data_IF_636523718574
#
_entry.id   IF_636523718574
#
_cell.length_a   1.000
_cell.length_b   1.000
_cell.length_c   1.000
_cell.angle_alpha   90.00
_cell.angle_beta   90.00
_cell.angle_gamma   90.00
#
_symmetry.space_group_name_H-M   'P 1'
#
loop_
_entity.id
_entity.type
_entity.pdbx_description
1 polymer ?
#
# COMPACT_ATOMS: atom_id res chain seq x y z
N UNK A 1 11.44 11.48 -3.69
CA UNK A 1 11.33 10.34 -2.87
C UNK A 1 10.04 9.97 -3.37
N UNK A 2 8.60 10.82 -2.87
CA UNK A 2 6.86 10.65 -3.10
C UNK A 2 6.74 10.16 -4.84
N UNK A 3 7.24 10.46 -5.78
CA UNK A 3 7.27 10.49 -7.08
C UNK A 3 8.21 9.34 -7.74
N UNK A 4 9.09 8.44 -6.79
CA UNK A 4 9.57 7.19 -7.10
C UNK A 4 8.28 6.24 -6.58
N UNK A 5 7.77 6.61 -5.73
CA UNK A 5 6.39 5.56 -4.79
C UNK A 5 5.81 5.79 -5.76
N UNK A 6 5.02 6.25 -6.08
CA UNK A 6 3.92 6.46 -6.83
C UNK A 6 4.46 5.24 -8.64
N UNK A 7 5.62 5.30 -9.05
CA UNK A 7 6.01 5.56 -10.02
C UNK A 7 6.20 3.95 -9.79
N UNK A 8 6.84 3.30 -9.18
CA UNK A 8 7.13 1.53 -8.90
C UNK A 8 5.92 0.95 -8.30
N UNK A 9 5.09 1.62 -7.56
CA UNK A 9 4.07 1.14 -6.75
C UNK A 9 2.67 0.90 -7.46
N UNK A 10 2.32 2.21 -8.35
CA UNK A 10 1.13 2.18 -9.46
C UNK A 10 0.62 0.48 -9.16
N UNK A 11 2.01 -0.25 -9.84
CA UNK A 11 1.62 -1.58 -10.40
C UNK A 11 0.87 -2.53 -9.14
N UNK A 12 1.51 -2.29 -7.75
CA UNK A 12 0.96 -3.04 -6.59
C UNK A 12 -0.91 -2.78 -6.65
N UNK A 13 -1.48 -2.02 -6.96
CA UNK A 13 -2.72 -1.59 -7.12
C UNK A 13 -3.28 -1.75 -8.20
N UNK A 14 -3.06 -1.68 -9.16
CA UNK A 14 -3.65 -1.37 -10.56
C UNK A 14 -3.40 -2.40 -11.61
N UNK A 15 -2.15 -3.21 -11.66
CA UNK A 15 -1.65 -4.29 -12.41
C UNK A 15 -2.71 -5.51 -12.57
N UNK A 16 -3.52 -5.93 -11.56
CA UNK A 16 -5.17 -7.02 -11.70
C UNK A 16 -5.63 -6.88 -12.48
N UNK A 17 -5.60 -5.82 -12.11
CA UNK A 17 -7.03 -4.97 -13.16
C UNK A 17 -6.72 -4.40 -14.59
N UNK A 18 -5.72 -3.77 -14.79
CA UNK A 18 -5.02 -4.00 -16.60
C UNK A 18 -5.08 -5.31 -16.27
N UNK A 19 -4.17 -6.11 -15.80
CA UNK A 19 -4.08 -7.36 -16.74
C UNK A 19 -5.40 -8.32 -16.70
N UNK A 20 -6.28 -8.14 -15.96
CA UNK A 20 -7.24 -8.95 -16.31
C UNK A 20 -8.48 -8.14 -17.46
N UNK A 21 -7.90 -7.04 -18.20
CA UNK A 21 -8.27 -6.03 -19.00
C UNK A 21 -9.61 -5.75 -18.55
N UNK A 22 -9.83 -5.45 -17.18
CA UNK A 22 -10.91 -4.57 -16.86
C UNK A 22 -10.93 -3.07 -17.10
N UNK A 23 -9.88 -2.55 -17.00
CA UNK A 23 -9.83 -0.76 -17.67
C UNK A 23 -8.36 -0.83 -17.99
N UNK A 24 -8.42 0.21 -18.65
CA UNK A 24 -6.97 0.31 -19.86
C UNK A 24 -5.82 1.16 -18.51
N UNK A 25 -4.88 1.09 -19.29
CA UNK A 25 -3.40 1.78 -18.82
C UNK A 25 -3.78 2.67 -18.41
N UNK A 26 -4.30 3.73 -19.07
CA UNK A 26 -4.73 5.21 -18.72
C UNK A 26 -5.34 5.58 -17.69
N UNK A 27 -6.17 5.00 -17.59
CA UNK A 27 -7.85 4.84 -16.89
C UNK A 27 -7.06 4.51 -15.53
N UNK A 28 -6.43 3.34 -15.27
CA UNK A 28 -5.49 2.83 -13.99
C UNK A 28 -4.78 4.10 -13.50
N UNK A 29 -3.95 4.35 -13.98
CA UNK A 29 -3.07 5.33 -13.99
C UNK A 29 -3.69 6.50 -13.16
N UNK A 30 -4.56 7.12 -13.88
CA UNK A 30 -5.13 8.24 -13.17
C UNK A 30 -6.22 8.10 -11.99
N UNK A 31 -6.75 6.86 -12.07
CA UNK A 31 -7.79 6.55 -10.70
C UNK A 31 -6.51 6.00 -9.40
N UNK A 32 -5.55 5.27 -9.72
CA UNK A 32 -4.71 5.18 -8.45
C UNK A 32 -4.08 6.32 -8.17
N UNK A 33 -3.71 7.56 -9.50
CA UNK A 33 -3.52 8.48 -8.76
C UNK A 33 -4.26 9.39 -7.72
N UNK A 34 -5.23 9.85 -8.12
CA UNK A 34 -6.26 10.22 -6.75
C UNK A 34 -6.38 9.59 -5.64
N UNK A 35 -6.97 8.46 -5.53
CA UNK A 35 -7.21 7.58 -4.91
C UNK A 35 -5.70 7.29 -3.60
N UNK A 36 -4.82 7.17 -4.44
CA UNK A 36 -3.37 7.28 -3.50
C UNK A 36 -3.52 8.78 -3.09
N UNK A 37 -3.64 9.79 -3.86
CA UNK A 37 -3.64 11.09 -2.92
C UNK A 37 -4.54 11.37 -1.60
N UNK A 38 -5.94 10.52 -2.02
CA UNK A 38 -6.79 10.72 -1.04
C UNK A 38 -6.24 9.54 0.00
N UNK A 39 -6.19 8.53 -0.20
CA UNK A 39 -5.72 7.82 1.37
C UNK A 39 -3.83 8.53 2.30
N UNK A 40 -3.60 9.00 0.94
CA UNK A 40 -1.97 9.95 1.93
C UNK A 40 -2.68 11.04 2.64
N UNK A 41 -3.58 11.50 2.15
CA UNK A 41 -3.72 12.82 2.94
C UNK A 41 -4.65 12.55 4.20
N UNK A 42 -5.57 11.78 4.32
CA UNK A 42 -6.74 11.23 4.68
C UNK A 42 -6.43 10.43 5.93
N UNK A 43 -5.46 9.13 5.93
CA UNK A 43 -5.11 8.60 6.73
C UNK A 43 -3.12 8.07 6.93
N UNK A 44 -2.82 8.76 6.01
CA UNK A 44 -1.39 8.71 6.10
C UNK A 44 -0.10 9.21 7.41
N UNK A 45 -0.93 10.07 8.34
CA UNK A 45 -0.18 10.35 9.57
C UNK A 45 -0.05 9.58 10.74
N UNK A 46 -0.87 8.22 10.74
CA UNK A 46 -0.38 7.33 11.46
C UNK A 46 1.15 6.44 11.28
N UNK A 47 1.52 6.33 9.92
CA UNK A 47 2.60 5.65 9.11
C UNK A 47 3.89 6.58 9.53
N UNK A 48 3.59 7.53 8.75
CA UNK A 48 4.54 8.67 8.95
C UNK A 48 4.74 9.48 10.53
N UNK A 49 4.18 8.99 11.06
CA UNK A 49 4.77 9.73 12.98
C UNK A 49 5.55 8.56 12.96
N UNK A 50 5.47 7.13 12.95
CA UNK A 50 6.17 6.15 13.02
C UNK A 50 7.34 6.24 12.48
N UNK A 51 7.61 6.44 10.90
CA UNK A 51 8.62 6.70 10.45
C UNK A 51 9.35 8.00 10.46
N UNK A 52 8.80 8.98 11.01
CA UNK A 52 9.51 10.71 11.60
C UNK A 52 10.28 10.13 12.75
N UNK A 53 10.09 9.83 13.80
CA UNK A 53 10.99 10.13 15.17
C UNK A 53 10.53 8.51 15.82
N UNK A 54 10.66 7.45 15.20
CA UNK A 54 11.06 6.33 16.01
C UNK A 54 12.01 5.08 15.48
N UNK A 55 12.60 5.32 14.74
CA UNK A 55 13.59 4.69 14.27
C UNK A 55 14.61 5.20 14.46
N UNK A 56 15.19 6.37 14.01
CA UNK A 56 16.54 6.80 14.55
C UNK A 56 16.39 7.90 15.89
N UNK A 57 16.98 7.57 16.96
CA UNK A 57 17.13 8.33 18.20
C UNK A 57 17.26 9.93 18.15
N UNK A 58 16.86 10.71 17.81
CA UNK A 58 17.81 12.36 17.53
C UNK A 58 18.69 12.81 19.23
N UNK A 59 18.19 12.30 20.20
CA UNK A 59 18.81 12.60 21.34
C UNK A 59 20.10 12.14 21.37
N UNK A 60 20.32 11.18 20.88
CA UNK A 60 21.82 10.32 20.64
C UNK A 60 22.73 11.37 19.52
N UNK A 61 22.43 11.78 18.64
CA UNK A 61 23.20 12.47 17.28
C UNK A 61 23.52 13.64 18.11
N UNK A 62 22.80 14.60 19.47
CA UNK A 62 22.71 15.69 19.48
C UNK A 62 22.76 16.80 19.21
N UNK A 63 23.46 16.65 17.62
CA UNK A 63 23.13 18.14 16.33
C UNK A 63 22.32 17.85 15.65
N UNK A 64 21.55 18.62 15.69
CA UNK A 64 20.53 19.25 14.72
C UNK A 64 20.26 19.20 13.03
N UNK A 65 21.98 19.30 13.12
CA UNK A 65 22.47 19.94 11.54
C UNK A 65 22.41 18.77 11.26
N UNK A 66 23.26 17.51 11.74
CA UNK A 66 23.44 15.85 11.81
C UNK A 66 22.57 15.26 10.85
N UNK A 67 21.18 15.78 12.26
CA UNK A 67 20.25 14.73 11.94
C UNK A 67 19.24 15.19 10.19
N UNK A 68 19.49 16.38 10.39
CA UNK A 68 18.85 17.28 9.06
C UNK A 68 19.77 16.87 7.85
N UNK A 69 20.64 16.78 7.69
CA UNK A 69 21.39 16.27 6.82
C UNK A 69 21.20 14.09 6.84
N UNK A 70 21.30 13.73 7.59
CA UNK A 70 20.83 12.12 7.50
C UNK A 70 19.45 11.73 6.64
N UNK A 71 18.17 12.74 7.23
CA UNK A 71 17.00 12.47 6.75
C UNK A 71 16.92 12.82 5.48
N UNK A 72 18.00 14.26 5.28
CA UNK A 72 18.19 14.17 3.33
C UNK A 72 19.10 13.27 2.44
N UNK A 73 20.10 12.89 3.56
CA UNK A 73 20.74 11.42 2.79
C UNK A 73 19.95 10.69 2.56
N UNK A 74 19.05 9.81 3.86
CA UNK A 74 17.97 8.74 3.38
C UNK A 74 17.12 8.57 2.50
N UNK A 75 16.34 9.85 2.32
CA UNK A 75 15.50 10.67 1.17
C UNK A 75 16.19 10.20 0.33
N UNK A 76 17.37 10.55 -0.14
CA UNK A 76 17.94 10.81 -1.73
C UNK A 76 18.64 9.07 -1.66
N UNK A 77 18.91 8.60 -1.34
CA UNK A 77 19.09 7.30 -1.28
C UNK A 77 18.27 6.30 -1.83
N UNK A 78 16.99 6.35 -1.18
CA UNK A 78 15.76 5.49 -1.09
C UNK A 78 15.27 6.24 -2.41
N UNK A 79 15.56 7.53 -3.02
CA UNK A 79 15.06 7.63 -4.24
C UNK A 79 15.95 7.27 -5.07
N UNK A 80 17.50 7.48 -4.98
CA UNK A 80 17.99 6.52 -5.89
C UNK A 80 17.83 5.68 -6.70
N UNK A 81 17.61 4.64 -5.27
CA UNK A 81 17.62 2.97 -5.18
C UNK A 81 16.54 2.64 -6.11
N UNK A 82 15.15 3.19 -5.37
CA UNK A 82 13.81 2.87 -6.32
C UNK A 82 13.94 3.27 -7.60
N UNK A 83 14.12 4.51 -7.98
CA UNK A 83 14.35 5.43 -9.64
C UNK A 83 14.95 3.91 -10.44
N UNK A 84 16.47 3.43 -10.13
CA UNK A 84 17.17 2.99 -10.50
C UNK A 84 16.50 1.27 -10.71
N UNK A 85 15.87 1.07 -9.98
CA UNK A 85 14.93 -0.16 -9.19
C UNK A 85 13.38 -0.31 -10.94
N UNK A 86 12.79 0.89 -10.49
CA UNK A 86 12.08 1.35 -11.69
C UNK A 86 12.14 1.52 -12.74
N UNK A 87 13.41 2.26 -12.91
CA UNK A 87 13.78 2.24 -14.50
C UNK A 87 14.37 0.50 -15.34
N UNK A 88 14.99 -0.06 -14.49
CA UNK A 88 14.72 -1.75 -14.53
C UNK A 88 13.50 -2.32 -14.68
N UNK A 89 12.61 -1.46 -14.25
CA UNK A 89 11.22 -2.53 -14.24
C UNK A 89 11.36 -3.26 -13.49
N UNK A 90 12.01 -3.17 -12.03
CA UNK A 90 11.80 -4.37 -10.99
C UNK A 90 10.57 -3.52 -9.87
N UNK A 91 10.07 -4.14 -9.72
CA UNK A 91 9.11 -3.45 -8.34
C UNK A 91 9.84 -3.85 -6.85
N UNK A 92 10.16 -3.09 -6.40
CA UNK A 92 11.03 -3.13 -4.71
C UNK A 92 9.97 -2.56 -4.12
N UNK A 93 10.52 -3.13 -2.71
CA UNK A 93 9.55 -2.45 -1.45
C UNK A 93 10.58 -0.80 -1.50
N UNK A 94 9.76 0.23 -1.49
CA UNK A 94 9.62 1.45 -1.48
C UNK A 94 10.11 1.95 0.49
N UNK A 95 9.07 1.43 1.42
CA UNK A 95 9.71 0.87 2.86
C UNK A 95 10.21 0.55 3.22
N UNK A 96 10.79 -0.54 2.50
CA UNK A 96 12.67 -0.94 2.84
C UNK A 96 13.71 -0.57 2.43
N UNK A 97 13.33 0.20 1.32
CA UNK A 97 14.63 1.05 1.14
C UNK A 97 14.76 2.33 1.97
N UNK A 98 13.30 3.39 2.19
CA UNK A 98 13.90 4.46 3.43
C UNK A 98 13.89 3.50 4.46
N UNK A 99 13.36 2.86 4.95
CA UNK A 99 14.12 2.32 6.50
C UNK A 99 15.31 1.29 6.70
N UNK A 100 15.78 1.40 5.47
CA UNK A 100 17.18 0.84 5.35
C UNK A 100 18.16 1.94 5.13
N UNK A 101 17.96 3.05 4.47
CA UNK A 101 18.07 4.35 4.57
C UNK A 101 18.48 5.05 5.53
N UNK A 102 17.43 4.81 6.47
CA UNK A 102 17.56 5.62 8.03
C UNK A 102 18.33 4.69 8.77
N UNK A 103 18.12 3.70 8.95
CA UNK A 103 19.24 2.34 8.91
C UNK A 103 20.75 3.03 9.14
N UNK A 104 20.82 3.26 7.86
CA UNK A 104 22.28 3.28 7.63
C UNK A 104 22.87 4.84 8.13
N UNK A 105 21.79 5.96 8.00
CA UNK A 105 22.61 6.77 7.99
C UNK A 105 22.41 7.14 9.84
N UNK A 106 21.50 6.07 10.53
CA UNK A 106 21.56 6.47 12.52
C UNK A 106 23.27 5.93 12.14
N UNK A 107 23.31 4.44 12.09
CA UNK A 107 24.58 3.96 12.05
C UNK A 107 25.83 4.61 12.27
N UNK A 108 25.81 5.49 10.69
CA UNK A 108 27.20 6.12 10.85
C UNK A 108 27.17 7.40 11.70
N UNK A 109 26.03 8.40 11.99
CA UNK A 109 25.23 9.27 12.73
C UNK A 109 25.95 9.16 14.11
N UNK A 110 25.40 8.85 14.85
CA UNK A 110 25.63 8.11 16.14
C UNK A 110 25.69 6.38 16.87
N UNK A 111 26.00 5.88 15.60
CA UNK A 111 26.32 4.34 15.91
C UNK A 111 25.41 3.48 16.38
N UNK A 112 25.23 1.99 16.91
CA UNK A 112 24.23 1.36 16.90
C UNK A 112 22.84 1.89 18.22
N UNK A 113 23.54 2.94 19.23
CA UNK A 113 22.89 3.50 20.11
C UNK A 113 21.99 4.62 19.81
N UNK A 114 21.96 5.09 18.39
CA UNK A 114 21.39 5.64 18.02
C UNK A 114 20.44 5.02 17.13
N UNK A 115 20.25 3.85 16.88
CA UNK A 115 18.87 2.64 16.55
C UNK A 115 18.16 2.62 17.69
N UNK A 116 16.37 2.65 17.03
CA UNK A 116 15.68 1.97 18.13
C UNK A 116 15.69 0.56 17.59
N UNK A 117 16.29 -0.19 18.04
CA UNK A 117 16.30 -1.81 17.92
C UNK A 117 14.96 -2.19 18.05
N UNK A 118 14.45 -1.99 18.99
CA UNK A 118 12.91 -2.47 19.98
C UNK A 118 12.09 -2.27 18.60
N UNK A 119 11.97 -1.58 18.26
CA UNK A 119 10.75 -0.36 17.05
C UNK A 119 11.17 -1.07 16.07
N UNK A 120 12.57 -0.90 15.06
CA UNK A 120 13.12 -1.92 14.07
C UNK A 120 12.57 -3.55 14.13
N UNK A 121 12.65 -3.78 15.19
CA UNK A 121 12.43 -5.16 15.63
C UNK A 121 10.50 -5.73 15.07
N UNK A 122 9.50 -4.25 15.72
CA UNK A 122 8.23 -4.62 15.34
C UNK A 122 8.35 -4.27 13.95
N UNK A 123 8.68 -3.28 13.07
CA UNK A 123 8.50 -3.49 12.06
C UNK A 123 8.91 -4.30 11.16
N UNK A 124 9.96 -5.08 11.19
CA UNK A 124 10.56 -6.19 10.72
C UNK A 124 9.43 -7.39 10.96
N UNK A 125 8.95 -7.46 11.95
CA UNK A 125 8.17 -8.33 12.50
C UNK A 125 6.84 -7.80 11.36
N UNK A 126 6.33 -6.81 11.39
CA UNK A 126 5.26 -6.27 10.17
C UNK A 126 5.46 -6.64 8.68
N UNK A 127 6.72 -6.70 8.47
CA UNK A 127 6.60 -7.23 7.23
C UNK A 127 6.95 -8.79 6.60
N UNK A 128 7.28 -9.34 7.77
CA UNK A 128 6.57 -10.68 7.69
C UNK A 128 5.07 -11.24 7.99
N UNK A 129 4.34 -10.60 8.97
CA UNK A 129 3.26 -10.63 9.29
C UNK A 129 2.02 -10.40 8.07
N UNK A 130 2.87 -9.18 7.55
CA UNK A 130 1.33 -8.24 6.14
C UNK A 130 1.76 -9.87 5.16
N UNK A 131 2.49 -10.05 4.22
CA UNK A 131 2.11 -11.08 3.41
C UNK A 131 1.45 -12.31 4.01
N UNK A 132 1.71 -12.79 5.15
CA UNK A 132 0.54 -14.18 6.01
C UNK A 132 -0.45 -13.97 6.03
N UNK A 133 -0.88 -12.04 6.46
CA UNK A 133 -2.49 -11.41 6.67
C UNK A 133 -2.94 -11.72 5.55
N UNK A 134 -2.12 -11.39 3.92
CA UNK A 134 -2.53 -11.06 2.73
C UNK A 134 -2.94 -12.32 2.29
N UNK A 135 -2.06 -13.24 2.43
CA UNK A 135 -2.70 -14.71 2.02
C UNK A 135 -3.40 -15.13 2.73
N UNK A 136 -3.84 -15.32 3.96
CA UNK A 136 -5.03 -16.00 4.57
C UNK A 136 -6.45 -15.18 4.23
N UNK A 137 -6.54 -13.73 4.12
CA UNK A 137 -7.55 -13.03 4.17
C UNK A 137 -7.66 -13.36 2.37
N UNK A 138 -6.92 -13.39 1.75
CA UNK A 138 -7.12 -13.66 0.11
C UNK A 138 -7.76 -14.85 -0.27
N UNK A 139 -6.96 -16.28 0.78
CA UNK A 139 -7.50 -17.48 0.33
C UNK A 139 -8.86 -17.54 1.27
N UNK A 140 -9.30 -17.21 2.01
CA UNK A 140 -10.72 -16.92 2.91
C UNK A 140 -11.65 -16.55 1.92
N UNK A 141 -11.56 -15.08 1.38
CA UNK A 141 -11.93 -14.41 0.53
C UNK A 141 -12.30 -15.37 -0.96
N UNK A 142 -11.88 -15.81 -1.18
CA UNK A 142 -11.50 -17.00 -2.73
C UNK A 142 -12.78 -18.12 -2.33
N UNK A 143 -12.16 -18.78 -1.15
CA UNK A 143 -13.01 -19.96 -0.68
C UNK A 143 -14.38 -19.64 -0.35
N UNK A 144 -14.74 -18.09 -0.11
CA UNK A 144 -15.86 -17.84 -0.16
C UNK A 144 -16.82 -17.92 -0.94
N UNK A 145 -16.00 -17.00 -1.75
CA UNK A 145 -16.32 -16.95 -3.66
C UNK A 145 -16.75 -18.06 -3.69
N UNK A 146 -15.44 -19.22 -3.93
CA UNK A 146 -15.94 -20.69 -4.16
C UNK A 146 -17.45 -21.38 -3.65
N UNK A 147 -17.72 -21.11 -2.43
CA UNK A 147 -18.28 -21.67 -1.76
C UNK A 147 -19.57 -20.99 -2.15
N UNK A 148 -20.29 -19.60 -2.22
CA UNK A 148 -21.19 -19.21 -2.13
C UNK A 148 -21.49 -19.02 -3.84
N UNK A 149 -20.54 -18.48 -4.62
CA UNK A 149 -20.94 -18.84 -6.10
C UNK A 149 -20.78 -20.21 -7.14
N UNK A 150 -19.78 -20.16 -7.22
CA UNK A 150 -18.90 -21.78 -7.50
C UNK A 150 -19.71 -22.95 -7.54
N UNK A 151 -20.16 -23.17 -5.86
CA UNK A 151 -20.62 -24.09 -6.02
C UNK A 151 -21.99 -24.48 -5.90
N UNK A 152 -22.63 -23.10 -6.66
CA UNK A 152 -24.25 -23.39 -6.26
C UNK A 152 -24.76 -23.90 -7.79
N UNK A 153 -26.07 -24.33 -8.45
CA UNK A 153 -26.46 -24.66 -9.34
C UNK A 153 -26.78 -23.81 -10.39
N UNK A 154 -26.77 -22.37 -10.01
CA UNK A 154 -27.16 -21.36 -11.01
C UNK A 154 -25.77 -20.24 -10.52
N UNK A 155 -24.37 -20.44 -10.57
CA UNK A 155 -23.65 -19.36 -10.25
C UNK A 155 -23.62 -17.88 -10.80
N UNK A 156 -24.34 -17.39 -11.58
CA UNK A 156 -24.55 -16.17 -12.32
C UNK A 156 -25.46 -15.39 -11.20
N UNK A 157 -27.10 -16.02 -10.88
CA UNK A 157 -27.67 -15.42 -9.66
C UNK A 157 -27.23 -15.54 -8.47
N UNK A 158 -25.90 -16.38 -8.22
CA UNK A 158 -25.53 -16.38 -6.82
C UNK A 158 -24.49 -15.33 -6.91
N UNK A 159 -23.76 -14.85 -8.11
CA UNK A 159 -22.83 -14.08 -8.63
C UNK A 159 -23.61 -12.49 -8.00
N UNK A 160 -25.02 -12.19 -8.75
CA UNK A 160 -25.81 -11.57 -8.98
C UNK A 160 -26.31 -10.83 -7.49
N UNK A 161 -26.71 -12.10 -6.41
CA UNK A 161 -26.86 -11.82 -4.93
C UNK A 161 -25.43 -11.25 -4.16
N UNK A 162 -24.08 -12.35 -4.27
CA UNK A 162 -23.27 -12.20 -3.28
C UNK A 162 -22.26 -11.40 -3.59
N UNK A 163 -22.35 -10.61 -5.09
CA UNK A 163 -21.12 -9.67 -5.44
C UNK A 163 -21.34 -8.26 -4.87
N UNK A 164 -22.68 -7.89 -4.88
CA UNK A 164 -23.00 -6.62 -3.87
C UNK A 164 -23.15 -6.31 -2.65
N UNK A 165 -23.29 -7.62 -2.05
CA UNK A 165 -22.64 -7.75 -0.48
C UNK A 165 -20.94 -7.38 -0.09
N UNK A 166 -20.66 -7.99 -0.89
CA UNK A 166 -18.94 -7.69 -0.88
C UNK A 166 -18.10 -6.65 -1.38
N UNK A 167 -19.67 -5.42 -2.15
CA UNK A 167 -18.72 -4.62 -2.06
C UNK A 167 -19.20 -3.10 -1.47
N UNK A 168 -20.53 -3.58 -0.61
CA UNK A 168 -20.91 -3.27 0.44
C UNK A 168 -20.07 -3.34 1.44
N UNK A 169 -19.69 -4.31 1.84
CA UNK A 169 -18.35 -4.80 2.69
C UNK A 169 -17.07 -3.77 2.70
N UNK A 170 -16.59 -3.98 1.38
CA UNK A 170 -15.64 -2.99 0.83
C UNK A 170 -15.49 -1.56 1.31
N UNK A 171 -17.04 -1.03 0.62
CA UNK A 171 -17.30 0.56 0.75
C UNK A 171 -17.17 0.69 2.42
N UNK A 172 -17.87 -0.10 3.21
CA UNK A 172 -17.90 0.10 4.57
C UNK A 172 -16.60 0.02 5.16
N UNK A 173 -15.40 -0.69 5.03
CA UNK A 173 -13.90 -1.00 5.24
C UNK A 173 -13.24 0.28 4.93
N UNK A 174 -14.04 1.20 3.87
CA UNK A 174 -12.66 2.39 3.42
C UNK A 174 -13.55 3.75 4.04
N UNK A 175 -15.04 3.67 4.26
CA UNK A 175 -15.41 4.94 4.92
C UNK A 175 -14.99 4.51 6.54
N UNK A 176 -15.39 3.25 6.94
CA UNK A 176 -14.63 2.86 8.28
C UNK A 176 -13.22 3.71 8.56
N UNK A 177 -12.69 3.20 7.80
CA UNK A 177 -11.07 3.49 7.59
C UNK A 177 -10.87 5.18 7.92
N UNK A 178 -11.95 5.43 6.81
CA UNK A 178 -11.95 7.12 6.36
C UNK A 178 -11.69 8.34 7.54
N UNK A 179 -12.55 7.41 8.56
CA UNK A 179 -12.96 8.68 10.01
C UNK A 179 -12.42 8.04 11.16
N UNK A 180 -12.18 6.43 11.32
CA UNK A 180 -11.73 5.89 12.43
C UNK A 180 -10.37 6.92 12.78
N UNK A 181 -10.29 7.96 13.54
CA UNK A 181 -8.62 8.42 14.24
C UNK A 181 -8.06 9.01 12.88
N UNK A 182 -8.78 9.98 12.20
CA UNK A 182 -7.95 10.63 10.81
C UNK A 182 -8.37 11.74 11.54
N UNK A 183 -7.46 13.13 10.50
CA UNK A 183 -7.72 13.87 10.38
C UNK A 183 -9.05 14.32 9.69
N UNK A 184 -9.76 13.93 8.69
CA UNK A 184 -10.86 13.83 8.20
C UNK A 184 -12.34 13.84 9.36
N UNK A 185 -12.02 12.52 10.29
CA UNK A 185 -12.91 12.63 11.44
C UNK A 185 -13.14 13.97 12.48
N UNK A 186 -11.77 14.79 12.41
CA UNK A 186 -11.47 16.09 13.28
C UNK A 186 -12.26 17.01 12.82
N UNK A 187 -12.26 17.03 11.41
CA UNK A 187 -12.60 18.16 10.22
C UNK A 187 -14.05 18.22 10.35
N UNK A 188 -14.41 16.88 10.16
CA UNK A 188 -16.28 16.94 10.28
C UNK A 188 -16.72 17.19 11.40
N UNK A 189 -16.13 16.40 12.54
CA UNK A 189 -16.21 16.71 13.32
C UNK A 189 -17.50 15.03 13.88
N UNK A 190 -16.91 14.15 13.47
CA UNK A 190 -17.62 13.22 13.42
C UNK A 190 -16.82 12.01 14.53
N UNK A 191 -16.55 11.89 15.21
CA UNK A 191 -15.43 11.34 16.28
C UNK A 191 -15.99 10.11 17.15
N UNK A 192 -17.40 9.79 17.19
CA UNK A 192 -17.74 8.74 17.98
C UNK A 192 -18.05 7.51 16.58
N UNK A 193 -17.21 6.53 17.88
CA UNK A 193 -17.11 5.19 17.17
C UNK A 193 -18.50 4.72 16.72
N UNK A 194 -19.60 5.04 17.17
CA UNK A 194 -21.16 4.31 17.09
C UNK A 194 -21.65 5.23 15.77
N UNK A 195 -21.17 6.84 15.22
CA UNK A 195 -21.50 7.52 14.85
C UNK A 195 -20.56 7.11 13.05
N UNK A 196 -19.82 6.69 13.52
CA UNK A 196 -18.68 6.40 12.43
C UNK A 196 -19.06 5.40 11.73
N UNK A 197 -19.37 3.78 12.30
CA UNK A 197 -19.70 3.04 11.95
C UNK A 197 -21.42 2.77 11.37
N UNK A 198 -22.48 3.52 11.77
CA UNK A 198 -23.71 4.13 11.26
C UNK A 198 -23.28 4.44 10.05
N UNK A 199 -22.75 5.77 9.32
CA UNK A 199 -22.47 6.14 8.74
C UNK A 199 -21.56 5.20 7.43
N UNK A 200 -20.96 4.59 7.81
CA UNK A 200 -20.14 3.42 6.99
C UNK A 200 -21.34 2.21 6.55
N UNK A 201 -22.23 1.96 7.76
CA UNK A 201 -23.23 0.61 7.20
C UNK A 201 -24.16 1.65 6.37
N UNK A 202 -24.51 3.05 6.44
CA UNK A 202 -24.94 3.83 5.43
C UNK A 202 -24.81 3.45 4.09
N UNK A 203 -23.44 3.74 3.57
CA UNK A 203 -22.71 4.04 2.67
C UNK A 203 -22.91 2.86 1.84
N UNK A 204 -22.04 1.64 2.86
CA UNK A 204 -22.33 0.04 2.25
C UNK A 204 -23.08 -0.51 1.86
N UNK A 205 -24.69 0.09 2.45
CA UNK A 205 -25.75 -0.38 2.03
C UNK A 205 -26.72 0.11 0.63
N UNK A 206 -25.87 1.44 0.88
CA UNK A 206 -26.14 2.70 -0.36
C UNK A 206 -25.37 1.39 -1.75
N UNK A 207 -24.28 0.99 -1.56
CA UNK A 207 -23.32 0.46 -2.64
C UNK A 207 -24.32 -0.88 -2.77
N UNK A 208 -24.78 -1.33 -2.15
CA UNK A 208 -25.29 -2.68 -1.99
C UNK A 208 -26.48 -2.59 -2.98
N UNK A 209 -27.28 -1.42 -2.92
CA UNK A 209 -28.38 -1.53 -3.55
C UNK A 209 -27.94 -1.20 -4.98
N UNK A 210 -26.96 0.18 -4.92
CA UNK A 210 -26.74 0.45 -6.44
C UNK A 210 -26.04 -1.15 -7.09
N UNK A 211 -25.36 -1.42 -6.63
CA UNK A 211 -24.87 -2.52 -7.41
C UNK A 211 -25.88 -3.89 -7.74
N UNK A 212 -26.27 -4.10 -6.86
CA UNK A 212 -27.94 -4.94 -6.99
C UNK A 212 -28.87 -4.46 -8.46
N UNK A 213 -28.97 -3.50 -8.30
CA UNK A 213 -29.86 -2.41 -9.22
C UNK A 213 -28.25 -2.90 -10.71
N UNK A 214 -27.45 -2.48 -10.78
CA UNK A 214 -26.08 -2.57 -11.91
C UNK A 214 -26.49 -4.02 -12.31
N UNK A 215 -26.00 -4.74 -11.47
CA UNK A 215 -25.71 -6.41 -12.01
C UNK A 215 -27.08 -7.02 -12.27
N UNK A 216 -28.10 -6.50 -12.37
CA UNK A 216 -29.33 -7.15 -12.47
C UNK A 216 -29.28 -7.05 -14.19
N UNK A 217 -29.23 -5.78 -14.49
CA UNK A 217 -29.14 -5.16 -16.10
C UNK A 217 -28.36 -6.67 -17.08
N UNK A 218 -27.58 -7.22 -16.41
CA UNK A 218 -26.51 -8.53 -17.17
C UNK A 218 -27.11 -9.53 -17.32
N UNK A 219 -27.75 -9.84 -18.66
CA UNK A 219 -28.08 -10.91 -19.09
C UNK A 219 -27.02 -12.08 -19.13
N UNK A 220 -27.77 -13.69 -19.06
CA UNK A 220 -26.97 -14.29 -19.10
C UNK A 220 -26.66 -15.37 -20.32
N UNK A 221 -26.44 -16.19 -20.52
CA UNK A 221 -27.23 -17.35 -21.95
C UNK A 221 -27.18 -18.36 -21.27
N UNK A 222 -26.90 -18.60 -20.27
CA UNK A 222 -27.04 -19.83 -19.88
C UNK A 222 -27.02 -19.67 -18.08
N UNK A 223 -27.73 -20.53 -17.12
CA UNK A 223 -27.60 -20.53 -16.06
C UNK A 223 -26.07 -21.05 -15.11
N UNK A 224 -25.42 -21.72 -15.85
CA UNK A 224 -23.66 -22.24 -15.78
C UNK A 224 -22.81 -21.11 -16.29
N UNK A 225 -22.97 -19.81 -16.59
CA UNK A 225 -21.82 -18.81 -17.92
C UNK A 225 -21.08 -18.74 -16.40
N UNK A 226 -20.11 -19.24 -16.52
CA UNK A 226 -18.98 -18.93 -15.81
C UNK A 226 -18.13 -17.71 -16.62
N UNK A 227 -18.29 -17.24 -17.55
CA UNK A 227 -18.01 -16.27 -18.59
C UNK A 227 -18.86 -14.92 -18.08
N UNK A 228 -20.01 -14.72 -17.81
CA UNK A 228 -20.84 -13.98 -17.33
C UNK A 228 -20.65 -13.43 -15.73
N UNK A 229 -20.19 -14.64 -14.98
CA UNK A 229 -19.77 -14.47 -13.19
C UNK A 229 -18.22 -13.59 -13.26
N UNK A 230 -17.53 -14.00 -14.52
CA UNK A 230 -16.55 -13.00 -14.70
C UNK A 230 -16.18 -11.59 -15.26
N UNK A 231 -17.45 -11.80 -16.14
CA UNK A 231 -17.66 -10.14 -16.28
C UNK A 231 -18.32 -9.61 -15.50
N UNK A 232 -18.84 -9.75 -14.67
CA UNK A 232 -19.61 -9.22 -12.91
C UNK A 232 -18.35 -8.98 -12.22
N UNK A 233 -17.54 -10.33 -11.90
CA UNK A 233 -16.20 -9.87 -11.11
C UNK A 233 -15.34 -9.00 -11.64
N UNK A 234 -15.53 -8.54 -12.89
CA UNK A 234 -14.17 -7.19 -14.05
C UNK A 234 -15.05 -6.02 -13.37
N UNK A 235 -16.13 -6.00 -13.17
CA UNK A 235 -16.59 -4.39 -12.76
C UNK A 235 -16.33 -4.33 -11.17
N UNK A 236 -16.68 -5.62 -10.56
CA UNK A 236 -16.20 -5.44 -9.02
C UNK A 236 -14.90 -5.62 -8.76
N UNK A 237 -14.12 -6.00 -9.70
CA UNK A 237 -12.48 -5.36 -9.31
C UNK A 237 -11.94 -4.43 -9.63
N UNK A 238 -12.67 -3.62 -10.06
CA UNK A 238 -12.39 -1.83 -10.34
C UNK A 238 -12.26 -1.40 -8.86
N UNK A 239 -13.42 -1.69 -8.20
CA UNK A 239 -13.24 -1.22 -6.74
C UNK A 239 -12.48 -1.63 -6.07
N UNK A 240 -12.08 -3.07 -6.13
CA UNK A 240 -11.43 -3.68 -5.12
C UNK A 240 -9.77 -2.81 -5.43
N UNK A 241 -9.28 -2.18 -6.72
CA UNK A 241 -8.23 -1.76 -7.41
C UNK A 241 -8.28 -0.60 -6.50
N UNK A 242 -9.28 0.26 -6.97
CA UNK A 242 -9.55 1.25 -6.29
C UNK A 242 -9.39 1.31 -4.75
N UNK A 243 -9.68 0.50 -3.65
CA UNK A 243 -9.35 -0.44 -2.66
C UNK A 243 -7.61 -0.22 -2.44
N UNK A 244 -7.10 -0.94 -3.05
CA UNK A 244 -5.68 -1.21 -2.76
C UNK A 244 -4.93 0.42 -3.32
N UNK A 245 -5.40 0.82 -4.28
CA UNK A 245 -4.77 2.17 -4.40
C UNK A 245 -5.22 3.23 -3.24
N UNK A 246 -5.87 3.21 -2.63
CA UNK A 246 -6.50 4.03 -0.97
C UNK A 246 -5.72 3.70 -0.20
N UNK A 247 -4.81 2.26 -0.13
CA UNK A 247 -4.57 1.71 1.18
C UNK A 247 -3.25 1.99 1.08
N UNK A 248 -2.88 2.12 -0.36
CA UNK A 248 -1.73 1.96 -0.66
C UNK A 248 -1.26 3.45 -0.41
N UNK A 249 -1.47 4.36 -0.27
CA UNK A 249 -1.27 5.98 -0.65
C UNK A 249 -1.55 6.41 1.24
N UNK A 250 -2.17 5.87 1.95
CA UNK A 250 -2.55 5.39 2.90
C UNK A 250 -0.90 4.99 4.16
N UNK A 251 -0.84 3.82 3.34
CA UNK A 251 0.89 3.17 4.23
C UNK A 251 2.18 4.44 3.69
N UNK A 252 2.18 4.24 2.17
CA UNK A 252 3.64 4.47 1.66
C UNK A 252 3.66 6.23 1.75
N UNK A 253 3.04 6.98 1.70
CA UNK A 253 3.09 8.33 2.02
C UNK A 253 4.35 8.67 2.76
N UNK A 254 3.82 7.90 3.61
CA UNK A 254 5.02 7.60 5.14
C UNK A 254 6.41 7.87 4.60
N UNK A 255 7.04 6.85 3.94
CA UNK A 255 7.97 6.66 3.22
C UNK A 255 8.97 8.02 3.02
N UNK A 256 7.82 9.07 2.02
CA UNK A 256 8.19 10.20 1.80
C UNK A 256 8.37 11.27 2.56
N UNK A 257 7.15 11.22 3.76
CA UNK A 257 6.72 12.35 4.58
C UNK A 257 7.21 11.79 6.02
N UNK A 258 7.35 11.16 6.38
CA UNK A 258 8.04 10.71 7.43
C UNK A 258 9.49 11.51 7.82
N UNK A 259 10.39 11.14 6.83
CA UNK A 259 11.78 11.62 7.10
C UNK A 259 11.95 13.51 6.57
N UNK A 260 10.66 13.88 5.57
CA UNK A 260 10.09 15.36 5.34
C UNK A 260 9.80 15.76 6.25
N UNK A 261 9.01 15.13 7.55
CA UNK A 261 8.38 15.61 8.42
C UNK A 261 9.42 16.02 9.94
N UNK A 262 10.28 15.32 9.94
CA UNK A 262 11.93 15.04 11.05
C UNK A 262 12.51 16.46 10.00
N UNK A 263 13.06 16.45 9.04
CA UNK A 263 13.36 17.78 8.52
C UNK A 263 12.79 19.36 8.47
N UNK A 264 11.14 19.25 8.72
CA UNK A 264 10.52 20.10 8.82
C UNK A 264 10.47 20.73 10.05
N UNK A 265 10.17 19.86 11.07
CA UNK A 265 10.11 20.20 12.51
C UNK A 265 11.46 20.18 13.10
N UNK A 266 12.94 19.85 12.48
CA UNK A 266 14.44 20.52 12.76
C UNK A 266 14.68 21.56 12.24
N UNK A 267 14.22 22.18 11.42
CA UNK A 267 14.02 23.24 10.17
C UNK A 267 13.43 24.78 11.36
N UNK A 268 12.34 24.03 12.03
CA UNK A 268 11.03 25.19 12.06
C UNK A 268 11.61 25.24 13.55
N UNK A 269 11.19 24.25 14.42
CA UNK A 269 11.36 24.19 16.12
C UNK A 269 12.73 24.00 16.39
N UNK A 270 13.79 23.56 16.14
CA UNK A 270 15.18 23.21 16.25
C UNK A 270 15.31 21.23 16.99
N UNK A 271 14.11 21.32 17.39
CA UNK A 271 13.85 20.16 18.01
C UNK A 271 12.93 18.90 17.19
N UNK A 272 13.12 17.67 17.42
CA UNK A 272 12.38 16.71 16.40
C UNK A 272 11.70 15.87 17.49
N UNK A 273 10.15 16.92 17.67
CA UNK A 273 9.43 15.75 18.78
C UNK A 273 8.83 14.77 17.50
N UNK A 274 8.79 13.46 18.17
CA UNK A 274 8.68 12.56 17.92
C UNK A 274 6.85 12.64 17.31
N UNK A 275 6.28 12.84 18.69
CA UNK A 275 4.42 12.68 19.00
C UNK A 275 3.65 13.62 18.10
N UNK A 276 4.90 14.85 17.48
CA UNK A 276 4.07 16.18 16.76
C UNK A 276 3.29 15.97 15.74
N UNK A 277 2.58 16.02 15.39
CA UNK A 277 1.01 15.89 14.75
C UNK A 277 2.07 16.64 12.85
N UNK A 278 1.92 15.19 12.34
CA UNK A 278 2.56 15.77 10.87
C UNK A 278 1.16 16.59 10.03
N UNK A 279 2.03 17.92 9.56
CA UNK A 279 0.91 18.88 8.88
C UNK A 279 0.49 18.15 7.69
N UNK A 280 -1.02 18.14 7.53
CA UNK A 280 -1.76 18.09 6.25
C UNK A 280 -1.26 18.47 4.78
N UNK A 281 -0.14 19.74 5.06
CA UNK A 281 0.07 19.92 3.74
C UNK A 281 1.37 19.24 3.64
N UNK A 282 1.94 18.42 4.49
CA UNK A 282 3.09 17.72 3.72
C UNK A 282 2.62 16.52 3.17
N UNK A 283 1.73 15.78 3.84
CA UNK A 283 0.88 14.60 3.83
C UNK A 283 0.38 15.13 1.92
N UNK A 284 -0.46 15.87 1.60
CA UNK A 284 -0.98 16.79 0.11
C UNK A 284 0.44 16.45 -0.46
N UNK A 285 1.48 17.26 0.30
CA UNK A 285 3.03 17.10 -0.55
C UNK A 285 3.59 15.86 -1.21
N UNK A 286 3.36 15.06 -0.39
CA UNK A 286 3.50 13.29 -0.70
C UNK A 286 2.83 12.53 -1.70
N UNK A 287 1.28 13.21 -1.25
CA UNK A 287 0.55 12.28 -2.32
C UNK A 287 0.18 12.95 -3.56
N UNK A 288 0.66 14.23 -3.75
CA UNK A 288 0.31 15.23 -5.31
C UNK A 288 1.84 14.36 -5.85
N UNK A 289 2.94 14.39 -4.94
CA UNK A 289 4.25 13.53 -5.85
C UNK A 289 4.15 12.42 -6.39
N UNK A 290 3.26 11.28 -5.44
CA UNK A 290 2.96 9.51 -5.64
C UNK A 290 2.13 10.44 -7.03
N UNK A 291 1.19 10.86 -6.86
CA UNK A 291 -0.05 11.29 -8.10
C UNK A 291 0.47 11.17 -9.12
N UNK A 292 1.68 12.12 -9.43
CA UNK A 292 2.45 12.48 -10.36
C UNK A 292 3.14 11.55 -10.77
N UNK A 293 4.20 10.60 -9.87
CA UNK A 293 4.49 9.37 -10.19
C UNK A 293 3.57 8.51 -10.88
N UNK A 294 2.82 7.99 -10.70
CA UNK A 294 2.05 7.22 -10.97
C UNK A 294 1.58 7.67 -12.49
N UNK A 295 1.05 9.13 -13.03
CA UNK A 295 0.71 9.41 -14.04
C UNK A 295 2.09 9.78 -15.18
N UNK A 296 3.28 10.00 -14.62
CA UNK A 296 4.18 10.00 -15.41
C UNK A 296 5.25 8.55 -15.75
N UNK A 297 5.50 8.04 -14.64
CA UNK A 297 6.59 6.95 -14.88
C UNK A 297 5.97 5.56 -14.28
N UNK A 298 4.59 5.30 -13.66
CA UNK A 298 3.90 4.58 -13.04
C UNK A 298 3.81 3.09 -14.38
N UNK A 299 3.71 3.37 -16.04
CA UNK A 299 3.41 2.85 -16.92
C UNK A 299 5.14 1.62 -17.17
N UNK A 300 6.04 1.86 -16.60
CA UNK A 300 7.24 0.94 -16.82
C UNK A 300 7.13 0.13 -16.10
N UNK A 301 6.56 -0.03 -14.88
CA UNK A 301 6.60 -1.25 -13.67
C UNK A 301 5.45 -1.61 -13.75
N UNK A 302 4.33 -1.06 -14.18
CA UNK A 302 2.68 -2.32 -14.27
C UNK A 302 2.61 -2.57 -15.57
N UNK A 303 3.53 -2.75 -17.29
CA UNK A 303 2.92 -3.18 -18.21
C UNK A 303 3.67 -4.77 -17.22
N UNK A 304 5.07 -4.62 -16.97
CA UNK A 304 5.95 -5.51 -16.44
C UNK A 304 4.96 -6.57 -15.73
N UNK A 305 4.56 -5.94 -14.37
CA UNK A 305 3.57 -6.87 -13.05
C UNK A 305 2.27 -7.27 -14.07
N UNK A 306 1.86 -6.95 -14.93
CA UNK A 306 0.55 -6.92 -15.61
C UNK A 306 0.49 -7.60 -16.36
N UNK A 307 1.47 -7.88 -17.05
CA UNK A 307 2.13 -8.97 -18.22
C UNK A 307 2.07 -10.45 -17.48
N UNK A 308 2.99 -10.15 -16.34
CA UNK A 308 3.04 -12.10 -15.36
C UNK A 308 1.51 -12.19 -14.54
N UNK A 309 0.79 -11.26 -14.54
CA UNK A 309 -0.54 -11.34 -13.51
C UNK A 309 -1.69 -11.33 -14.52
N UNK A 310 -1.38 -11.35 -15.96
CA UNK A 310 -2.47 -11.92 -16.69
C UNK A 310 -3.24 -13.12 -17.13
N UNK A 311 -2.64 -14.28 -16.51
CA UNK A 311 -2.88 -15.74 -16.19
C UNK A 311 -4.10 -15.77 -15.16
N UNK A 312 -4.69 -14.52 -14.53
CA UNK A 312 -5.40 -14.54 -13.16
C UNK A 312 -6.59 -13.72 -13.56
N UNK A 313 -7.74 -14.97 -13.37
CA UNK A 313 -9.16 -14.29 -13.75
C UNK A 313 -9.39 -13.30 -12.70
N UNK A 314 -10.76 -12.61 -12.97
CA UNK A 314 -11.33 -11.44 -12.33
C UNK A 314 -11.66 -11.73 -11.05
N UNK A 315 -12.37 -12.71 -10.74
CA UNK A 315 -12.43 -13.65 -9.08
C UNK A 315 -11.59 -13.69 -8.27
N UNK A 316 -9.82 -13.81 -8.94
CA UNK A 316 -8.94 -13.64 -8.00
C UNK A 316 -8.26 -12.97 -8.19
N UNK A 317 -8.18 -11.55 -8.93
CA UNK A 317 -7.77 -10.41 -8.90
C UNK A 317 -8.74 -9.85 -8.05
N UNK A 318 -9.90 -9.96 -8.03
CA UNK A 318 -10.86 -9.49 -7.03
C UNK A 318 -10.10 -9.93 -5.14
N UNK A 319 -9.89 -11.39 -5.72
CA UNK A 319 -10.00 -12.07 -3.67
C UNK A 319 -8.53 -11.17 -3.53
N UNK A 320 -7.26 -11.01 -4.21
CA UNK A 320 -5.76 -10.46 -4.11
C UNK A 320 -5.96 -9.17 -3.74
N UNK A 321 -6.92 -8.43 -4.56
CA UNK A 321 -7.19 -6.72 -3.86
C UNK A 321 -7.76 -6.45 -2.54
N UNK A 322 -8.61 -7.06 -2.59
CA UNK A 322 -9.21 -7.36 -1.27
C UNK A 322 -8.37 -8.04 -0.01
N UNK A 323 -8.29 -8.90 -0.39
CA UNK A 323 -6.70 -9.31 0.84
C UNK A 323 -5.89 -8.55 1.36
N UNK A 324 -5.06 -7.94 0.22
CA UNK A 324 -3.77 -6.69 0.06
C UNK A 324 -4.15 -5.75 0.69
N UNK A 325 -5.45 -5.34 -0.13
CA UNK A 325 -5.95 -3.36 0.57
C UNK A 325 -6.78 -3.95 1.86
N UNK A 326 -6.98 -4.30 2.50
CA UNK A 326 -7.37 -4.61 4.45
C UNK A 326 -6.44 -5.08 4.61
N UNK A 327 -5.45 -6.14 4.51
CA UNK A 327 -4.36 -6.16 5.41
C UNK A 327 -3.32 -4.82 5.08
N UNK A 328 -3.22 -4.12 4.09
CA UNK A 328 -2.34 -2.49 4.16
C UNK A 328 -2.88 -1.88 5.00
N UNK A 329 -4.64 -1.71 4.73
CA UNK A 329 -5.41 -0.32 5.48
C UNK A 329 -5.24 -0.70 7.32
N UNK A 330 -4.86 -1.86 7.72
CA UNK A 330 -4.79 -2.45 9.01
C UNK A 330 -3.68 -2.24 9.79
N UNK A 331 -2.59 -2.45 8.97
CA UNK A 331 -1.64 -2.01 9.17
C UNK A 331 -1.43 -0.27 9.36
N UNK A 332 -1.84 0.57 8.29
CA UNK A 332 -1.93 1.98 8.62
C UNK A 332 -2.68 2.75 9.31
N UNK A 333 -3.27 1.69 10.19
CA UNK A 333 -4.16 2.37 10.81
C UNK A 333 -3.42 1.95 12.47
N UNK A 334 -2.77 1.01 12.71
CA UNK A 334 -1.58 0.46 13.74
C UNK A 334 -0.63 1.10 13.65
N UNK A 335 -0.40 2.14 11.99
CA UNK A 335 0.93 2.95 12.17
C UNK A 335 2.18 2.65 11.79
N UNK A 336 1.88 1.17 11.16
CA UNK A 336 2.58 -0.13 11.16
C UNK A 336 3.05 0.46 9.73
N UNK A 337 4.43 0.13 9.00
CA UNK A 337 5.10 0.66 8.28
C UNK A 337 5.71 -0.79 7.20
N UNK A 338 4.60 -1.03 6.65
CA UNK A 338 4.74 -2.26 6.26
C UNK A 338 5.34 -2.29 4.09
N UNK A 339 5.34 -3.43 3.56
CA UNK A 339 5.45 -3.47 2.34
C UNK A 339 4.14 -3.67 1.76
N UNK A 340 3.44 -3.14 0.54
CA UNK A 340 2.17 -3.30 -0.25
C UNK A 340 2.57 -4.12 -1.14
N UNK A 341 3.89 -4.14 -1.88
CA UNK A 341 4.26 -5.29 -2.72
C UNK A 341 4.51 -6.67 -1.75
N UNK A 342 4.81 -6.81 -1.15
CA UNK A 342 5.00 -7.98 -0.14
C UNK A 342 3.25 -8.56 0.01
N UNK A 343 2.94 -7.73 0.66
CA UNK A 343 1.63 -8.14 0.89
C UNK A 343 0.51 -9.00 -0.61
N UNK A 344 0.75 -7.64 -1.18
CA UNK A 344 0.19 -8.77 -2.86
C UNK A 344 0.49 -9.87 -3.22
N UNK A 345 2.02 -10.12 -3.21
CA UNK A 345 2.70 -11.36 -3.29
C UNK A 345 1.92 -12.31 -2.09
N UNK A 346 1.97 -12.12 -1.14
CA UNK A 346 1.17 -12.74 -0.61
C UNK A 346 0.09 -13.18 -0.62
N UNK A 347 -0.67 -12.03 -1.17
CA UNK A 347 -2.53 -12.50 -1.21
C UNK A 347 -2.72 -13.27 -2.44
N UNK A 348 -1.21 -13.05 -3.43
CA UNK A 348 -1.50 -14.18 -4.55
C UNK A 348 -1.35 -15.30 -4.54
N UNK A 349 -0.32 -15.82 -3.88
CA UNK A 349 -0.03 -16.99 -3.00
C UNK A 349 -1.24 -17.68 -2.01
N UNK A 350 -1.93 -17.07 -1.50
CA UNK A 350 -3.04 -17.23 -0.75
C UNK A 350 -4.16 -17.94 -1.87
N UNK A 351 -4.58 -17.36 -3.20
CA UNK A 351 -5.68 -17.32 -3.97
C UNK A 351 -4.57 -18.69 -4.51
N UNK A 352 -3.55 -18.60 -4.72
CA UNK A 352 -2.99 -20.27 -5.69
C UNK A 352 -3.03 -21.26 -4.57
N UNK A 353 -3.15 -20.89 -3.39
CA UNK A 353 -3.01 -22.32 -2.32
C UNK A 353 -4.39 -22.51 -2.24
N UNK A 354 -5.28 -22.03 -2.36
CA UNK A 354 -6.80 -22.18 -2.35
C UNK A 354 -7.41 -22.99 -3.68
N UNK A 355 -5.99 -22.74 -4.69
CA UNK A 355 -6.81 -24.07 -5.95
C UNK A 355 -5.69 -25.69 -5.63
N UNK A 356 -5.26 -25.36 -4.59
CA UNK A 356 -3.62 -26.60 -4.78
C UNK A 356 -2.54 -26.16 -5.20
N UNK A 357 -1.74 -27.08 -4.45
CA UNK A 357 -0.16 -26.29 -3.73
C UNK A 357 0.81 -26.15 -5.12
N UNK A 358 0.39 -27.13 -6.52
CA UNK A 358 0.84 -27.42 -7.68
C UNK A 358 1.09 -25.86 -8.76
N UNK A 359 -0.37 -25.01 -8.04
CA UNK A 359 -0.01 -23.96 -8.86
C UNK A 359 0.76 -22.64 -8.44
N UNK A 360 2.09 -23.10 -7.37
CA UNK A 360 2.92 -21.68 -6.95
C UNK A 360 3.90 -22.02 -7.25
N UNK A 361 4.87 -21.71 -8.00
CA UNK A 361 6.05 -21.20 -8.40
C UNK A 361 6.87 -21.28 -7.02
N UNK A 362 7.76 -21.76 -6.59
CA UNK A 362 8.46 -21.54 -5.23
C UNK A 362 9.79 -20.93 -5.91
N UNK A 363 10.27 -20.93 -7.22
CA UNK A 363 11.63 -20.02 -7.39
C UNK A 363 10.85 -18.75 -7.48
N UNK A 364 9.83 -18.34 -8.18
CA UNK A 364 9.57 -16.79 -7.79
C UNK A 364 9.27 -15.99 -6.70
N UNK A 365 8.85 -17.04 -5.46
CA UNK A 365 8.74 -16.58 -4.20
C UNK A 365 10.61 -16.78 -3.70
N UNK A 366 11.05 -17.70 -3.79
CA UNK A 366 12.43 -17.46 -3.79
C UNK A 366 13.53 -15.80 -3.99
N UNK A 367 13.18 -15.78 -5.02
CA UNK A 367 13.53 -14.77 -5.82
C UNK A 367 13.09 -13.53 -5.22
N UNK A 368 11.67 -13.47 -4.99
CA UNK A 368 10.99 -12.35 -4.32
C UNK A 368 11.48 -11.94 -2.71
N UNK A 369 12.04 -12.75 -2.18
CA UNK A 369 12.66 -12.88 -0.17
C UNK A 369 14.03 -12.52 -0.39
N UNK A 370 14.60 -12.88 -1.88
CA UNK A 370 16.07 -12.71 -2.26
C UNK A 370 16.31 -11.18 -2.38
N UNK A 371 14.94 -10.48 -3.00
CA UNK A 371 15.55 -9.35 -3.03
C UNK A 371 15.34 -7.91 -1.89
N UNK A 372 13.92 -8.68 -1.06
CA UNK A 372 13.81 -7.94 0.14
C UNK A 372 14.85 -7.93 1.19
N UNK A 373 15.77 -9.26 1.09
CA UNK A 373 17.12 -9.29 2.06
C UNK A 373 18.44 -8.32 1.22
N UNK A 374 18.25 -7.83 0.29
CA UNK A 374 19.19 -7.24 -0.47
C UNK A 374 18.96 -5.76 -0.24
N UNK A 375 17.86 -5.44 -0.53
CA UNK A 375 17.01 -3.85 -0.33
C UNK A 375 17.56 -3.10 1.05
N UNK A 376 17.84 -3.79 1.91
CA UNK A 376 17.66 -2.76 3.09
C UNK A 376 19.03 -2.85 2.97
N UNK A 377 20.11 -3.40 3.12
CA UNK A 377 21.75 -3.10 3.38
C UNK A 377 21.82 -2.57 2.06
N UNK A 378 20.94 -3.07 0.78
CA UNK A 378 21.93 -1.62 -0.15
C UNK A 378 21.05 0.18 0.20
N UNK A 379 20.46 -0.04 0.37
CA UNK A 379 19.84 1.20 0.57
C UNK A 379 20.58 1.96 1.78
N UNK A 380 21.04 1.21 3.34
CA UNK A 380 21.58 1.50 4.15
C UNK A 380 23.05 2.23 3.73
N UNK A 381 23.71 1.27 2.93
CA UNK A 381 25.47 1.82 2.88
C UNK A 381 25.12 2.40 1.39
N UNK A 382 24.11 2.87 0.81
CA UNK A 382 24.16 4.51 -0.11
C UNK A 382 23.73 5.12 0.57
N UNK A 383 22.78 5.15 1.89
CA UNK A 383 22.51 6.30 2.96
C UNK A 383 23.78 6.84 3.41
N UNK A 384 24.48 6.19 3.88
CA UNK A 384 25.75 6.27 4.91
C UNK A 384 26.37 6.85 3.86
N UNK A 385 26.87 6.51 2.77
CA UNK A 385 27.63 6.51 1.64
C UNK A 385 27.38 8.67 1.28
N UNK A 386 26.25 8.61 1.36
CA UNK A 386 25.36 10.13 0.57
C UNK A 386 25.62 11.08 1.85
N UNK A 387 25.40 10.22 3.20
CA UNK A 387 25.70 11.29 4.41
C UNK A 387 26.76 11.73 4.43
N UNK A 388 27.79 10.72 4.54
CA UNK A 388 28.93 10.91 4.71
C UNK A 388 29.66 12.33 3.72
N UNK A 389 29.55 11.96 2.62
CA UNK A 389 30.15 13.19 1.42
C UNK A 389 29.06 14.48 1.65
N UNK A 390 27.52 14.25 2.47
CA UNK A 390 27.11 15.66 2.70
C UNK A 390 27.24 16.32 3.69
N UNK A 391 28.32 15.77 4.58
CA UNK A 391 28.33 16.14 5.77
C UNK A 391 29.71 16.74 5.63
N UNK A 392 30.99 15.86 4.90
CA UNK A 392 32.29 16.78 4.68
C UNK A 392 32.12 17.90 3.71
N UNK A 393 30.96 17.93 2.60
CA UNK A 393 30.44 18.85 1.77
C UNK A 393 30.02 20.43 2.66
N UNK A 394 29.19 19.92 3.66
CA UNK A 394 28.31 21.43 4.64
C UNK A 394 28.62 21.59 5.32
N UNK A 395 29.62 20.82 6.24
CA UNK A 395 30.34 20.88 7.79
C UNK A 395 29.26 19.89 8.51
#
# INVERSE_FOLDING_TARGET
>A
MAWNIGANDVANSMATAVGAKAITFRQAVLIAGVLNFVGAVFVGSHVTQTIKGNIVNPDVVGDPHALLLGFIASLLAASIFVMLSTWKEMPISTTHSVIGALLGFGLIAGGSYCVNWLKLGEVAMSWVLSPIAGCILAFVVFKIIVKLIFAKDNPVEAAKLVGPGIIGVTAFLIVSSLFMKTNLSNMVGVTEVSEILLISAGVGVTFVIVSAFLLRKIKAQSSQDYATVERIFRRLQIVTSCYVAFSHGANDVANAIGPVAAVFSLSTEGVLDPVAPVPISLLALGGVGIAIGCMTWGHKVMKTLGYRITSLTNTRGFSVDFGAATTVLIASKLGMPISTSHTVVGAVIGVGLARGLDAIDLKVIKKIIYSWLLTVPAAAALSAAIFICLRTIVG
#
